data_IF_507382383799
#
_entry.id   IF_507382383799
#
_cell.length_a   1.000
_cell.length_b   1.000
_cell.length_c   1.000
_cell.angle_alpha   90.00
_cell.angle_beta   90.00
_cell.angle_gamma   90.00
#
_symmetry.space_group_name_H-M   'P 1'
#
loop_
_entity.id
_entity.type
_entity.pdbx_description
1 polymer ?
#
# COMPACT_ATOMS: atom_id res chain seq x y z
N UNK A 1 -11.92 43.85 0.14
CA UNK A 1 -12.81 43.07 -1.24
C UNK A 1 -11.81 42.43 -1.98
N UNK A 2 -11.39 40.68 -1.27
CA UNK A 2 -10.45 39.62 -1.72
C UNK A 2 -11.66 38.71 -2.20
N UNK A 3 -12.36 39.32 -3.05
CA UNK A 3 -12.77 37.77 -4.47
C UNK A 3 -12.72 36.43 -3.59
N UNK A 4 -14.38 36.15 -3.16
CA UNK A 4 -14.30 35.15 -3.78
C UNK A 4 -14.48 34.36 -4.71
N UNK A 5 -13.42 33.60 -4.58
CA UNK A 5 -12.93 32.09 -5.62
C UNK A 5 -13.63 31.19 -5.00
N UNK A 6 -14.98 31.03 -5.84
CA UNK A 6 -15.26 29.49 -5.34
C UNK A 6 -14.71 28.50 -6.02
N UNK A 7 -14.05 27.54 -6.00
CA UNK A 7 -13.05 26.94 -6.72
C UNK A 7 -13.58 25.23 -6.12
N UNK A 8 -13.59 24.66 -7.17
CA UNK A 8 -14.06 23.08 -7.07
C UNK A 8 -12.57 22.35 -7.11
N UNK A 9 -12.44 22.21 -5.54
CA UNK A 9 -10.93 21.38 -5.43
C UNK A 9 -11.11 19.81 -4.85
N UNK A 10 -11.25 19.26 -5.70
CA UNK A 10 -10.81 17.54 -5.13
C UNK A 10 -9.83 17.54 -4.00
N UNK A 11 -10.28 17.27 -3.09
CA UNK A 11 -9.46 17.09 -2.31
C UNK A 11 -9.46 15.49 -1.45
N UNK A 12 -8.43 14.67 -1.18
CA UNK A 12 -8.00 13.47 -0.76
C UNK A 12 -8.69 13.19 0.28
N UNK A 13 -9.81 11.95 0.28
CA UNK A 13 -9.85 11.45 1.94
C UNK A 13 -9.06 10.96 2.63
N UNK A 14 -8.82 10.57 3.91
CA UNK A 14 -7.99 9.50 4.38
C UNK A 14 -8.91 8.01 4.02
N UNK A 15 -7.95 6.97 3.89
CA UNK A 15 -9.15 5.67 3.88
C UNK A 15 -8.60 4.95 4.64
N UNK A 16 -9.35 3.95 5.76
CA UNK A 16 -8.89 2.67 6.43
C UNK A 16 -7.78 1.77 5.69
N UNK A 17 -6.40 1.73 6.47
CA UNK A 17 -5.40 0.74 5.56
C UNK A 17 -5.57 -0.35 5.68
N UNK A 18 -6.97 -0.94 6.27
CA UNK A 18 -7.73 -2.42 5.97
C UNK A 18 -8.04 -2.71 4.70
N UNK A 19 -8.49 -1.58 4.19
CA UNK A 19 -9.14 -1.52 2.84
C UNK A 19 -8.44 -1.80 1.26
N UNK A 20 -6.65 -1.87 1.59
CA UNK A 20 -6.14 -1.73 0.72
C UNK A 20 -5.41 -2.65 0.91
N UNK A 21 -4.46 -3.91 -0.38
CA UNK A 21 -3.67 -4.79 -0.50
C UNK A 21 -2.60 -4.11 -1.63
N UNK A 22 -1.53 -4.68 -0.57
CA UNK A 22 -0.43 -4.47 -1.79
C UNK A 22 -0.49 -5.04 -3.17
N UNK A 23 -0.09 -4.51 -3.87
CA UNK A 23 0.23 -5.10 -5.41
C UNK A 23 1.99 -5.11 -5.09
N UNK A 24 2.17 -6.29 -5.89
CA UNK A 24 3.33 -6.97 -5.85
C UNK A 24 3.10 -7.18 -7.48
N UNK A 25 4.36 -7.00 -8.24
CA UNK A 25 4.56 -7.18 -9.70
C UNK A 25 3.09 -6.87 -10.56
N UNK A 26 2.21 -6.27 -10.03
CA UNK A 26 0.50 -6.16 -11.25
C UNK A 26 -0.37 -7.30 -10.21
N UNK A 27 0.15 -7.61 -9.55
CA UNK A 27 -1.07 -8.95 -8.60
C UNK A 27 -1.01 -8.27 -7.03
N UNK A 28 -2.54 -8.37 -6.73
CA UNK A 28 -2.73 -8.14 -5.39
C UNK A 28 -2.73 -9.27 -4.65
N UNK A 29 -1.42 -8.85 -3.46
CA UNK A 29 -0.97 -10.25 -2.75
C UNK A 29 -1.21 -9.32 -1.38
N UNK A 30 -1.14 -10.89 -0.45
CA UNK A 30 -1.22 -10.52 0.78
C UNK A 30 0.33 -10.91 1.63
N UNK A 31 0.63 -9.89 2.47
CA UNK A 31 2.17 -9.76 2.90
C UNK A 31 1.81 -11.19 3.76
N UNK A 32 2.78 -12.06 3.65
CA UNK A 32 3.16 -13.09 5.33
C UNK A 32 4.81 -12.13 5.80
N UNK A 33 5.03 -13.08 6.44
CA UNK A 33 6.95 -12.68 7.06
C UNK A 33 7.47 -13.94 6.87
N UNK A 34 8.86 -14.26 6.20
CA UNK A 34 9.72 -14.99 6.20
C UNK A 34 10.97 -14.96 6.93
N UNK A 35 12.08 -15.38 7.42
CA UNK A 35 13.31 -15.45 7.73
C UNK A 35 14.15 -15.96 6.75
N UNK A 36 14.82 -14.79 6.55
CA UNK A 36 16.20 -14.90 5.04
C UNK A 36 17.38 -16.15 5.52
N UNK A 37 17.84 -16.77 4.93
CA UNK A 37 18.87 -17.78 5.66
C UNK A 37 20.07 -16.62 6.56
N UNK A 38 19.99 -15.57 6.24
CA UNK A 38 20.86 -14.61 6.91
C UNK A 38 20.21 -14.11 8.10
N UNK A 39 19.48 -14.71 8.70
CA UNK A 39 18.79 -14.18 10.15
C UNK A 39 17.56 -12.80 9.59
N UNK A 40 17.53 -12.40 8.42
CA UNK A 40 16.74 -11.37 8.52
C UNK A 40 15.34 -11.52 8.67
N UNK A 41 14.44 -10.73 8.80
CA UNK A 41 12.49 -11.04 8.78
C UNK A 41 12.41 -10.09 7.46
N UNK A 42 12.26 -11.29 5.85
CA UNK A 42 11.57 -10.43 5.04
C UNK A 42 10.06 -10.70 4.72
N UNK A 43 9.57 -9.74 4.56
CA UNK A 43 8.19 -9.34 3.90
C UNK A 43 7.96 -10.25 2.80
N UNK A 44 6.95 -11.26 2.40
CA UNK A 44 6.98 -12.35 1.18
C UNK A 44 5.69 -12.02 0.62
N UNK A 45 5.25 -12.01 -0.68
CA UNK A 45 4.10 -12.04 -1.38
C UNK A 45 3.63 -13.60 -0.76
N UNK A 46 2.82 -13.74 0.01
CA UNK A 46 1.89 -15.48 -0.06
C UNK A 46 1.10 -15.63 -1.42
N UNK A 47 1.42 -15.15 -1.84
CA UNK A 47 0.73 -15.54 -3.26
C UNK A 47 2.08 -16.34 -4.50
N UNK A 48 3.09 -15.70 -4.16
CA UNK A 48 4.23 -16.01 -5.24
C UNK A 48 5.73 -16.51 -4.61
N UNK A 49 5.36 -16.58 -3.23
CA UNK A 49 6.85 -16.60 -2.17
C UNK A 49 8.00 -15.51 -2.35
N UNK A 50 7.74 -14.79 -3.44
CA UNK A 50 8.67 -13.48 -4.13
C UNK A 50 8.69 -12.70 -2.25
N UNK A 51 10.38 -12.32 -2.11
CA UNK A 51 10.58 -11.38 -1.37
C UNK A 51 9.50 -9.62 -1.90
N UNK A 52 9.05 -9.18 -0.80
CA UNK A 52 8.82 -7.53 -0.96
C UNK A 52 9.53 -6.37 -0.07
#
# INVERSE_FOLDING_TARGET
NEKDKSEIKEIPMPMPASNVMLVHKGKVTRIGFKIDAKGNKVRVARSTGDEI
#
